data_IF_538991388896
#
_entry.id   IF_538991388896
#
_cell.length_a   1.000
_cell.length_b   1.000
_cell.length_c   1.000
_cell.angle_alpha   90.00
_cell.angle_beta   90.00
_cell.angle_gamma   90.00
#
_symmetry.space_group_name_H-M   'P 1'
#
loop_
_entity.id
_entity.type
_entity.pdbx_description
1 polymer ?
#
# COMPACT_ATOMS: atom_id res chain seq x y z
N UNK A 1 0.64 14.97 -22.21
CA UNK A 1 -0.58 15.70 -21.77
C UNK A 1 0.08 16.48 -20.58
N UNK A 2 -0.77 17.47 -20.19
CA UNK A 2 -0.07 18.12 -19.16
C UNK A 2 -1.36 17.87 -18.16
N UNK A 3 -1.68 17.45 -17.11
CA UNK A 3 -2.62 16.71 -16.17
C UNK A 3 -2.40 17.74 -15.51
N UNK A 4 -4.19 18.30 -15.19
CA UNK A 4 -4.35 18.87 -14.60
C UNK A 4 -4.86 18.30 -13.03
N UNK A 5 -4.18 18.61 -12.04
CA UNK A 5 -3.81 18.55 -10.76
C UNK A 5 -4.53 19.07 -9.76
N UNK A 6 -5.76 18.02 -9.01
CA UNK A 6 -6.32 18.40 -8.28
C UNK A 6 -6.11 19.20 -6.95
N UNK A 7 -6.57 20.17 -6.50
CA UNK A 7 -5.91 21.20 -5.24
C UNK A 7 -4.98 20.74 -4.55
N UNK A 8 -5.92 19.23 -3.79
CA UNK A 8 -4.98 18.87 -2.58
C UNK A 8 -3.78 17.94 -3.27
N UNK A 9 -3.55 17.67 -4.31
CA UNK A 9 -2.27 17.16 -5.19
C UNK A 9 -1.64 18.30 -5.54
N UNK A 10 -1.71 19.50 -5.89
CA UNK A 10 -1.39 20.84 -5.69
C UNK A 10 -0.69 21.56 -4.75
N UNK A 11 -1.18 21.24 -3.88
CA UNK A 11 -0.94 21.60 -2.19
C UNK A 11 0.09 20.52 -1.98
N UNK A 12 0.14 19.37 -2.32
CA UNK A 12 0.77 18.80 -1.62
C UNK A 12 2.31 18.80 -2.25
N UNK A 13 2.62 18.67 -3.71
CA UNK A 13 3.31 18.56 -4.39
C UNK A 13 3.89 20.58 -4.15
N UNK A 14 3.44 21.68 -3.72
CA UNK A 14 3.21 22.73 -3.41
C UNK A 14 4.34 22.52 -2.11
N UNK A 15 3.91 21.85 -1.21
CA UNK A 15 4.51 21.62 0.19
C UNK A 15 5.89 21.07 0.20
N UNK A 16 6.22 19.86 -1.00
CA UNK A 16 7.39 19.40 -1.08
C UNK A 16 8.40 19.99 -1.89
N UNK A 17 8.21 20.92 -2.71
CA UNK A 17 9.04 22.09 -3.08
C UNK A 17 9.40 22.81 -2.62
N UNK A 18 8.42 23.67 -1.47
CA UNK A 18 9.10 24.29 -1.00
C UNK A 18 9.47 24.10 0.37
N UNK A 19 9.47 22.45 0.84
CA UNK A 19 10.59 21.76 1.46
C UNK A 19 12.14 21.66 1.12
N UNK A 20 12.56 21.07 -0.20
CA UNK A 20 12.96 21.06 -1.03
C UNK A 20 13.87 22.29 -1.22
N UNK A 21 13.09 23.37 -1.50
CA UNK A 21 14.27 24.27 -2.00
C UNK A 21 14.34 25.75 -0.45
N UNK A 22 13.77 24.98 0.81
CA UNK A 22 14.23 25.75 1.96
C UNK A 22 15.71 25.81 2.48
N UNK A 23 16.23 26.61 3.08
CA UNK A 23 17.10 26.86 3.24
C UNK A 23 17.38 26.07 4.42
N UNK A 24 15.93 25.89 5.45
CA UNK A 24 15.97 24.84 6.72
C UNK A 24 15.83 23.57 6.34
N UNK A 25 16.95 22.69 6.34
CA UNK A 25 16.65 21.40 6.41
C UNK A 25 16.34 20.55 6.77
N UNK A 26 15.29 19.84 6.50
CA UNK A 26 14.67 18.98 7.19
C UNK A 26 13.16 17.79 6.67
N UNK A 27 13.77 16.61 6.78
CA UNK A 27 13.11 15.95 5.90
C UNK A 27 11.76 15.38 6.49
N UNK A 28 11.28 15.08 5.60
CA UNK A 28 9.55 15.39 5.43
C UNK A 28 8.89 14.42 4.91
N UNK A 29 7.40 14.26 4.98
CA UNK A 29 6.55 13.06 4.72
C UNK A 29 5.16 13.89 4.29
N UNK A 30 4.79 13.49 3.14
CA UNK A 30 3.60 13.84 2.95
C UNK A 30 2.65 12.76 2.95
N UNK A 31 1.13 12.79 3.66
CA UNK A 31 0.70 11.42 3.64
C UNK A 31 -0.71 11.36 2.55
N UNK A 32 -0.75 10.90 2.04
CA UNK A 32 -1.74 10.63 0.53
C UNK A 32 -2.44 9.44 0.33
N UNK A 33 -3.72 9.62 0.98
CA UNK A 33 -4.51 7.54 1.14
C UNK A 33 -4.42 7.40 -0.53
N UNK A 34 -4.63 5.53 -0.32
CA UNK A 34 -4.67 5.08 -0.81
C UNK A 34 -5.69 5.03 -2.20
N UNK A 35 -5.28 5.52 -3.92
CA UNK A 35 -6.67 5.98 -4.41
C UNK A 35 -5.93 7.44 -4.68
N UNK A 36 -5.64 8.84 -4.01
CA UNK A 36 -5.21 9.57 -4.10
C UNK A 36 -4.72 10.41 -5.21
N UNK A 37 -3.75 9.24 -6.24
CA UNK A 37 -2.74 9.45 -7.42
C UNK A 37 -1.77 10.72 -6.36
N UNK A 38 -0.69 9.55 -5.95
CA UNK A 38 0.72 9.81 -5.39
C UNK A 38 1.61 9.74 -6.24
N UNK A 39 1.18 8.93 -7.39
CA UNK A 39 2.42 9.20 -8.78
C UNK A 39 1.74 10.38 -9.46
N UNK A 40 0.77 11.24 -9.60
CA UNK A 40 0.66 12.21 -10.12
C UNK A 40 1.33 13.37 -9.34
N UNK A 41 1.40 13.37 -7.80
CA UNK A 41 2.08 14.13 -7.04
C UNK A 41 3.83 13.99 -7.44
N UNK A 42 4.12 12.70 -7.66
CA UNK A 42 5.70 12.47 -7.72
C UNK A 42 6.01 12.71 -8.74
N UNK A 43 5.14 12.90 -9.66
CA UNK A 43 5.62 13.71 -11.89
C UNK A 43 5.18 14.86 -11.55
N UNK A 44 4.59 15.86 -10.77
CA UNK A 44 4.53 17.13 -10.72
C UNK A 44 5.97 17.77 -9.67
N UNK A 45 5.98 17.14 -8.60
CA UNK A 45 7.36 17.35 -7.73
C UNK A 45 8.22 17.42 -8.60
N UNK A 46 8.46 16.19 -9.37
CA UNK A 46 10.00 15.65 -10.42
C UNK A 46 10.26 16.58 -11.23
N UNK A 47 9.36 16.94 -12.22
CA UNK A 47 9.22 18.32 -13.26
C UNK A 47 9.33 19.59 -12.91
N UNK A 48 9.22 19.98 -11.48
CA UNK A 48 9.34 21.13 -10.59
C UNK A 48 10.63 21.91 -10.20
N UNK A 49 11.56 20.95 -9.75
CA UNK A 49 13.22 20.90 -9.20
C UNK A 49 13.62 21.06 -10.73
N UNK A 50 14.76 21.90 -10.45
CA UNK A 50 15.74 21.71 -11.57
C UNK A 50 17.19 21.17 -11.37
N UNK A 51 17.23 20.80 -9.96
CA UNK A 51 18.36 20.33 -9.52
C UNK A 51 18.16 18.95 -9.31
N UNK A 52 19.64 17.74 -9.79
CA UNK A 52 19.34 16.55 -9.70
C UNK A 52 18.29 15.98 -8.67
N UNK A 53 17.32 14.66 -9.23
CA UNK A 53 16.19 14.33 -8.23
C UNK A 53 16.39 12.66 -8.46
N UNK A 54 16.52 12.32 -7.06
CA UNK A 54 16.09 10.72 -7.27
C UNK A 54 15.18 10.35 -6.82
N UNK A 55 14.77 9.70 -7.43
CA UNK A 55 12.61 9.22 -6.33
C UNK A 55 13.11 7.76 -6.75
N UNK A 56 12.83 7.44 -5.11
CA UNK A 56 13.46 5.59 -4.49
C UNK A 56 12.14 4.79 -4.51
N UNK A 57 11.80 4.23 -5.22
CA UNK A 57 10.48 3.26 -5.46
C UNK A 57 10.82 1.59 -4.82
N UNK A 58 9.75 0.92 -4.07
CA UNK A 58 9.84 0.13 -3.42
C UNK A 58 9.95 -1.40 -3.80
N UNK A 59 9.34 -1.27 -5.43
CA UNK A 59 9.09 -2.12 -6.18
C UNK A 59 9.50 -1.74 -7.72
N UNK A 60 9.76 -2.75 -8.84
CA UNK A 60 9.81 -2.60 -9.76
C UNK A 60 8.30 -2.26 -10.61
N UNK A 61 7.65 -3.10 -10.01
CA UNK A 61 6.34 -2.37 -10.53
C UNK A 61 5.41 -0.84 -10.25
N UNK A 62 6.27 -0.37 -9.02
CA UNK A 62 5.53 1.23 -8.75
C UNK A 62 6.67 2.20 -9.47
N UNK A 63 7.97 1.68 -9.83
CA UNK A 63 8.97 2.36 -10.45
C UNK A 63 8.51 2.44 -11.65
N UNK A 64 8.28 1.30 -12.86
CA UNK A 64 7.76 1.52 -13.81
C UNK A 64 6.77 2.59 -13.99
N UNK A 65 5.49 2.18 -12.99
CA UNK A 65 4.29 3.43 -13.52
C UNK A 65 4.89 4.89 -12.94
N UNK A 66 6.01 5.34 -12.04
CA UNK A 66 5.64 6.18 -11.88
C UNK A 66 6.64 6.87 -12.86
N UNK A 67 7.66 5.99 -13.44
CA UNK A 67 8.90 6.53 -14.30
C UNK A 67 7.47 6.91 -15.90
N UNK A 68 6.84 6.08 -16.11
CA UNK A 68 5.81 6.37 -17.49
C UNK A 68 5.12 7.64 -16.95
N UNK A 69 4.75 7.74 -15.82
CA UNK A 69 3.88 8.67 -15.47
C UNK A 69 4.61 10.24 -15.43
N UNK A 70 5.68 9.86 -15.48
CA UNK A 70 6.44 11.21 -15.16
C UNK A 70 6.48 11.69 -16.78
N UNK A 71 7.25 10.83 -17.84
CA UNK A 71 7.09 10.51 -19.28
C UNK A 71 6.23 11.18 -19.98
N UNK A 72 4.91 10.92 -19.60
CA UNK A 72 3.56 11.44 -19.47
C UNK A 72 3.42 12.88 -19.35
N UNK A 73 4.11 13.61 -18.53
CA UNK A 73 3.94 14.75 -18.51
C UNK A 73 4.82 15.86 -19.76
N UNK A 74 5.83 15.03 -20.78
CA UNK A 74 6.82 15.24 -21.81
C UNK A 74 8.03 16.07 -20.57
N UNK A 75 8.06 15.48 -19.83
CA UNK A 75 9.22 15.57 -18.93
C UNK A 75 10.50 13.82 -19.85
N UNK A 76 11.50 14.55 -20.40
CA UNK A 76 12.16 13.28 -21.12
C UNK A 76 13.88 13.66 -20.33
N UNK A 77 14.53 14.52 -19.57
CA UNK A 77 15.17 14.35 -19.00
C UNK A 77 15.28 13.43 -18.06
N UNK A 78 14.49 12.18 -18.07
CA UNK A 78 14.69 11.42 -16.38
C UNK A 78 14.74 10.23 -17.40
N UNK A 79 15.32 8.91 -16.36
CA UNK A 79 15.92 8.04 -16.18
C UNK A 79 15.41 6.92 -15.28
N UNK A 80 15.73 5.73 -15.43
CA UNK A 80 15.38 3.99 -14.47
C UNK A 80 16.65 4.06 -14.03
N UNK A 81 16.88 3.59 -13.18
CA UNK A 81 17.93 2.27 -12.76
C UNK A 81 17.46 1.56 -11.66
N UNK A 82 17.20 0.55 -12.57
CA UNK A 82 16.78 -1.00 -11.71
C UNK A 82 17.30 -2.37 -11.93
N UNK A 83 18.00 -3.09 -11.50
CA UNK A 83 18.27 -4.76 -11.95
C UNK A 83 16.81 -5.37 -12.48
N UNK A 84 16.14 -5.19 -11.53
CA UNK A 84 14.64 -5.80 -11.69
C UNK A 84 14.00 -5.43 -12.85
N UNK A 85 14.23 -4.39 -13.08
CA UNK A 85 13.72 -3.87 -14.39
C UNK A 85 14.55 -3.54 -15.57
N UNK A 86 15.86 -4.06 -15.61
CA UNK A 86 16.84 -4.28 -16.30
C UNK A 86 16.80 -2.80 -17.15
N UNK A 87 17.10 -1.80 -17.03
CA UNK A 87 17.59 -0.59 -16.93
C UNK A 87 18.52 0.70 -15.79
N UNK A 88 19.76 0.71 -16.27
CA UNK A 88 20.67 1.04 -15.65
C UNK A 88 21.75 2.66 -15.98
N UNK A 89 20.27 3.62 -16.38
CA UNK A 89 20.41 4.96 -16.74
C UNK A 89 20.22 5.59 -15.51
N UNK A 90 20.90 6.78 -15.90
CA UNK A 90 21.43 7.69 -14.36
C UNK A 90 20.41 9.19 -15.49
N UNK A 91 19.90 9.97 -15.01
CA UNK A 91 19.34 11.17 -15.94
C UNK A 91 19.25 12.21 -14.39
N UNK A 92 19.21 13.65 -14.73
CA UNK A 92 19.46 14.73 -13.85
C UNK A 92 17.54 14.23 -12.74
N UNK A 93 16.77 13.53 -13.06
CA UNK A 93 15.57 12.57 -12.58
C UNK A 93 15.94 11.14 -12.80
N UNK A 94 16.11 10.61 -11.84
CA UNK A 94 16.37 9.34 -11.83
C UNK A 94 15.56 8.49 -10.77
N UNK A 95 14.17 7.26 -11.39
CA UNK A 95 13.60 6.81 -10.56
C UNK A 95 14.86 5.56 -9.95
N UNK A 96 14.92 4.92 -9.15
CA UNK A 96 15.50 3.86 -8.83
C UNK A 96 14.78 3.07 -7.76
N UNK A 97 15.14 1.95 -7.62
CA UNK A 97 15.15 0.84 -6.26
C UNK A 97 16.27 0.71 -5.63
N UNK A 98 16.39 1.02 -4.15
CA UNK A 98 16.89 0.96 -3.23
C UNK A 98 18.45 0.04 -3.73
N UNK A 99 17.96 -1.26 -3.67
CA UNK A 99 18.65 -2.63 -3.71
C UNK A 99 19.65 -2.14 -4.97
N UNK A 100 19.42 -1.50 -5.95
CA UNK A 100 20.15 -1.64 -7.22
C UNK A 100 21.37 -0.18 -7.20
N UNK A 101 20.64 0.77 -6.09
CA UNK A 101 21.69 1.66 -5.88
C UNK A 101 22.52 1.95 -5.24
N UNK A 102 22.21 0.90 -4.12
CA UNK A 102 23.38 0.62 -3.13
C UNK A 102 24.38 -0.22 -3.66
N UNK A 103 24.23 -1.32 -5.27
CA UNK A 103 25.59 -1.92 -5.43
C UNK A 103 26.39 -0.53 -6.44
N UNK A 104 26.44 0.36 -6.36
CA UNK A 104 26.55 1.58 -7.06
C UNK A 104 26.96 3.24 -6.87
N UNK A 105 26.88 3.22 -5.41
CA UNK A 105 26.53 4.14 -4.41
C UNK A 105 27.26 5.27 -4.80
N UNK A 106 28.08 5.16 -5.14
CA UNK A 106 29.00 6.39 -5.76
C UNK A 106 28.26 6.85 -6.79
N UNK A 107 27.91 6.60 -7.61
CA UNK A 107 27.05 7.38 -9.14
C UNK A 107 26.28 7.24 -8.61
N UNK A 108 25.30 7.82 -7.61
CA UNK A 108 24.79 8.33 -6.97
C UNK A 108 25.07 10.11 -5.66
N UNK A 109 25.58 10.08 -5.43
CA UNK A 109 26.76 11.00 -4.73
C UNK A 109 26.00 12.46 -5.17
N UNK A 110 25.47 12.67 -6.43
CA UNK A 110 25.17 13.66 -6.49
C UNK A 110 23.67 14.30 -6.33
N UNK A 111 23.16 13.32 -5.99
CA UNK A 111 21.80 13.85 -5.76
C UNK A 111 21.75 14.11 -4.37
N UNK A 112 21.67 15.35 -4.17
CA UNK A 112 20.92 15.81 -2.96
C UNK A 112 19.62 16.34 -2.70
N UNK A 113 18.68 16.05 -3.43
CA UNK A 113 17.27 15.61 -3.42
C UNK A 113 16.85 14.34 -3.48
N UNK A 114 16.02 13.36 -2.59
CA UNK A 114 15.51 12.18 -2.10
C UNK A 114 14.02 12.05 -2.04
N UNK A 115 13.32 11.92 -3.23
CA UNK A 115 11.81 11.63 -3.04
C UNK A 115 11.29 9.98 -2.93
N UNK A 116 11.10 9.65 -1.87
CA UNK A 116 10.87 7.85 -1.50
C UNK A 116 9.07 7.76 -1.36
N UNK A 117 8.92 7.03 -2.34
CA UNK A 117 7.47 6.59 -2.87
C UNK A 117 7.61 5.17 -1.49
N UNK A 118 6.06 5.28 -0.77
CA UNK A 118 5.70 4.42 0.23
C UNK A 118 6.84 3.82 1.54
N UNK A 119 7.12 5.48 1.80
CA UNK A 119 8.14 5.84 2.78
C UNK A 119 8.02 4.82 4.39
N UNK A 120 7.05 4.22 4.21
CA UNK A 120 6.80 3.14 5.28
C UNK A 120 7.39 2.10 5.12
N UNK A 121 8.41 1.77 4.14
CA UNK A 121 9.05 1.22 4.46
C UNK A 121 10.60 1.28 4.49
N UNK A 122 10.46 2.36 4.92
CA UNK A 122 11.86 2.77 5.29
C UNK A 122 12.50 2.29 6.37
N UNK A 123 13.24 1.55 7.16
CA UNK A 123 13.95 1.56 8.33
C UNK A 123 14.74 2.22 8.93
N UNK A 124 14.17 2.96 9.81
CA UNK A 124 14.67 3.91 11.07
C UNK A 124 16.16 3.78 11.64
N UNK A 125 16.29 2.21 11.88
CA UNK A 125 17.55 1.88 12.07
C UNK A 125 17.51 0.64 11.46
N UNK A 126 19.31 1.08 10.71
CA UNK A 126 19.84 -0.37 9.92
C UNK A 126 19.36 -0.40 8.33
N UNK A 127 19.70 -1.25 7.43
CA UNK A 127 19.11 -0.91 6.50
C UNK A 127 19.64 0.02 5.05
N UNK A 128 19.12 -0.16 3.77
CA UNK A 128 19.60 0.24 2.88
C UNK A 128 19.21 1.72 2.60
N UNK A 129 17.97 1.90 2.84
CA UNK A 129 17.37 3.20 2.89
C UNK A 129 18.44 4.73 3.83
N UNK A 130 18.47 4.23 5.17
CA UNK A 130 19.34 4.49 6.51
C UNK A 130 20.47 5.00 5.63
N UNK A 131 21.08 4.33 5.15
CA UNK A 131 22.35 4.21 4.67
C UNK A 131 22.96 4.87 4.07
N UNK A 132 21.78 5.04 2.60
CA UNK A 132 21.75 5.68 1.56
C UNK A 132 21.57 7.48 1.88
N UNK A 133 20.49 7.44 2.60
CA UNK A 133 20.03 8.90 3.03
C UNK A 133 21.05 9.34 3.76
N UNK A 134 21.99 8.73 4.83
CA UNK A 134 22.89 9.20 5.82
C UNK A 134 24.67 9.15 5.06
N UNK A 135 24.37 8.64 3.92
CA UNK A 135 25.83 9.12 3.20
C UNK A 135 26.79 10.17 2.24
N UNK A 136 25.22 10.79 2.17
CA UNK A 136 25.74 12.47 1.77
C UNK A 136 24.86 12.96 2.17
N UNK A 137 25.06 14.69 2.80
CA UNK A 137 24.02 15.73 2.90
C UNK A 137 22.90 15.87 2.29
N UNK A 138 21.88 15.35 2.45
CA UNK A 138 20.77 14.81 1.40
C UNK A 138 19.46 15.43 2.02
N UNK A 139 19.20 15.76 1.25
CA UNK A 139 17.39 16.18 1.78
C UNK A 139 16.05 15.17 1.15
N UNK A 140 15.67 14.72 2.26
CA UNK A 140 14.36 13.92 1.95
C UNK A 140 12.64 14.05 2.07
N UNK A 141 12.30 13.74 1.28
CA UNK A 141 10.49 13.97 1.16
C UNK A 141 10.16 12.51 0.39
N UNK A 142 9.43 11.88 1.76
CA UNK A 142 8.59 10.77 1.68
C UNK A 142 7.35 10.91 1.59
N UNK A 143 6.50 10.04 0.29
CA UNK A 143 5.10 10.22 0.60
C UNK A 143 4.84 8.78 0.59
N UNK A 144 3.72 8.67 1.29
CA UNK A 144 2.98 7.48 1.77
C UNK A 144 1.23 7.44 2.03
N UNK A 145 0.95 6.48 1.99
CA UNK A 145 -0.22 6.80 2.44
C UNK A 145 -0.72 5.93 4.02
N UNK A 146 0.82 5.09 4.40
CA UNK A 146 0.49 4.48 6.23
C UNK A 146 1.68 5.44 6.81
N UNK A 147 1.43 6.48 7.58
CA UNK A 147 2.77 6.78 7.99
C UNK A 147 3.29 6.23 9.21
N UNK A 148 3.22 4.93 9.56
CA UNK A 148 3.10 3.96 10.65
C UNK A 148 4.33 2.76 9.69
N UNK A 149 4.88 1.71 11.11
CA UNK A 149 5.48 1.53 10.50
C UNK A 149 5.50 0.34 12.24
N UNK A 150 5.40 -1.46 11.81
CA UNK A 150 5.14 -1.32 13.04
C UNK A 150 6.59 -2.05 13.64
N UNK A 151 6.29 -2.43 14.92
CA UNK A 151 7.55 -2.20 15.60
C UNK A 151 7.59 -3.42 16.75
N UNK A 152 8.38 -4.44 16.85
CA UNK A 152 8.12 -5.23 17.90
C UNK A 152 9.08 -5.02 19.20
N UNK A 153 8.68 -5.52 19.96
CA UNK A 153 9.05 -5.43 21.33
C UNK A 153 8.97 -6.55 22.61
N UNK A 154 9.76 -6.27 23.78
CA UNK A 154 9.61 -7.18 24.58
C UNK A 154 8.35 -7.73 24.60
N UNK A 155 7.72 -6.67 25.41
CA UNK A 155 6.29 -6.64 25.43
C UNK A 155 5.47 -6.48 24.73
N UNK A 156 5.49 -6.79 23.31
CA UNK A 156 4.10 -6.73 22.69
C UNK A 156 5.06 -5.68 21.38
N UNK A 157 3.73 -5.74 20.46
CA UNK A 157 3.88 -4.75 19.48
C UNK A 157 3.12 -3.22 19.08
N UNK A 158 4.05 -2.49 18.39
CA UNK A 158 3.76 -1.28 18.44
C UNK A 158 3.42 -0.57 17.22
N UNK A 159 2.43 0.20 16.26
CA UNK A 159 2.28 0.89 14.88
C UNK A 159 3.22 2.22 15.39
N UNK A 160 4.05 2.34 15.16
CA UNK A 160 5.43 3.48 15.29
C UNK A 160 4.86 4.70 14.12
N UNK A 161 4.52 5.69 14.53
CA UNK A 161 4.47 6.93 13.45
C UNK A 161 5.48 6.95 12.96
N UNK A 162 6.27 7.44 11.52
CA UNK A 162 7.66 7.81 11.02
C UNK A 162 8.07 8.56 11.32
N UNK A 163 7.36 10.12 12.07
CA UNK A 163 8.12 11.32 12.40
C UNK A 163 8.80 11.05 14.13
N UNK A 164 8.00 9.59 14.95
CA UNK A 164 8.50 9.12 16.26
C UNK A 164 9.81 8.15 16.07
N UNK A 165 9.99 7.55 15.10
CA UNK A 165 10.78 6.74 15.31
C UNK A 165 12.08 7.30 15.73
N UNK A 166 13.24 6.21 16.05
CA UNK A 166 14.62 6.41 16.42
C UNK A 166 15.83 5.31 16.09
N UNK A 167 16.78 5.96 15.12
CA UNK A 167 17.13 7.47 14.90
C UNK A 167 16.04 7.93 13.94
N UNK A 168 15.54 9.11 14.09
CA UNK A 168 14.84 10.14 13.50
C UNK A 168 15.14 10.70 11.89
N UNK A 169 14.92 9.79 11.38
CA UNK A 169 14.96 9.97 10.07
C UNK A 169 14.20 11.18 9.30
N UNK A 170 12.96 11.19 9.87
CA UNK A 170 11.78 11.98 9.24
C UNK A 170 11.22 12.95 10.70
N UNK A 171 11.64 14.20 10.50
CA UNK A 171 11.01 15.26 11.37
C UNK A 171 9.07 16.06 11.07
N UNK A 172 8.96 15.99 10.11
CA UNK A 172 8.16 16.77 9.81
C UNK A 172 7.17 16.10 8.29
N UNK A 173 5.62 16.15 9.39
CA UNK A 173 4.69 16.24 8.31
C UNK A 173 4.18 17.36 7.61
N UNK A 174 4.60 17.17 6.66
CA UNK A 174 4.50 18.46 5.57
C UNK A 174 3.29 18.77 4.50
N UNK A 175 2.11 17.67 4.40
CA UNK A 175 1.03 17.57 4.14
C UNK A 175 -0.03 16.28 4.79
N UNK A 176 -1.25 16.72 4.71
CA UNK A 176 -1.87 15.37 4.75
C UNK A 176 -3.45 15.58 4.01
N UNK A 177 -3.39 14.05 3.32
CA UNK A 177 -5.04 13.89 2.49
C UNK A 177 -5.67 12.78 2.93
N UNK A 178 -5.94 12.83 3.88
CA UNK A 178 -6.71 10.94 4.28
C UNK A 178 -7.96 11.07 3.42
N UNK A 179 -8.17 9.93 4.32
CA UNK A 179 -9.75 9.17 3.66
C UNK A 179 -10.79 9.90 3.26
N UNK A 180 -10.85 10.53 4.00
CA UNK A 180 -12.31 11.36 4.38
C UNK A 180 -12.30 12.40 3.58
N UNK A 181 -11.41 12.97 3.47
CA UNK A 181 -11.03 14.13 2.32
C UNK A 181 -11.37 13.75 1.07
N UNK A 182 -10.72 13.25 0.58
CA UNK A 182 -10.90 12.63 -0.67
C UNK A 182 -12.60 11.94 -0.74
N UNK A 183 -13.01 10.87 -0.12
CA UNK A 183 -14.90 10.82 -0.15
C UNK A 183 -15.77 11.66 0.33
N UNK A 184 -15.52 12.70 1.04
CA UNK A 184 -15.75 14.42 0.87
C UNK A 184 -16.00 14.82 -0.40
N UNK A 185 -14.65 15.03 -0.87
CA UNK A 185 -14.79 15.22 -2.57
C UNK A 185 -15.06 14.13 -3.85
N UNK A 186 -15.71 13.48 -3.32
CA UNK A 186 -16.16 12.59 -4.55
C UNK A 186 -15.25 11.41 -5.02
N UNK A 187 -13.90 11.90 -4.66
CA UNK A 187 -12.40 11.60 -5.31
C UNK A 187 -11.98 9.63 -5.15
N UNK A 188 -12.92 9.48 -4.14
CA UNK A 188 -13.04 7.65 -4.02
C UNK A 188 -14.52 7.61 -4.26
N UNK A 189 -14.45 5.93 -4.18
CA UNK A 189 -16.01 4.94 -3.82
C UNK A 189 -15.93 5.18 -2.70
N UNK A 190 -17.01 4.74 -2.54
CA UNK A 190 -17.89 4.77 -0.97
C UNK A 190 -17.89 3.09 -1.01
N UNK A 191 -17.65 2.45 0.04
CA UNK A 191 -17.08 1.28 0.49
C UNK A 191 -18.13 0.66 1.46
N UNK A 192 -18.94 -0.15 0.98
CA UNK A 192 -20.36 -1.26 1.99
C UNK A 192 -18.86 -2.53 3.08
N UNK A 193 -19.04 -2.75 4.21
CA UNK A 193 -18.14 -3.52 5.12
C UNK A 193 -19.02 -4.40 5.15
N UNK A 194 -18.76 -5.83 4.86
CA UNK A 194 -19.40 -7.03 5.56
C UNK A 194 -18.59 -7.82 6.42
N UNK A 195 -18.59 -8.05 7.77
CA UNK A 195 -18.04 -8.69 8.78
C UNK A 195 -18.43 -9.84 8.91
N UNK A 196 -17.94 -11.18 8.08
CA UNK A 196 -18.15 -12.25 7.80
C UNK A 196 -17.38 -13.00 8.89
N UNK A 197 -16.54 -12.73 10.17
CA UNK A 197 -15.19 -13.09 10.57
C UNK A 197 -15.69 -14.84 10.48
N UNK A 198 -14.78 -15.38 10.39
CA UNK A 198 -15.22 -16.94 10.50
C UNK A 198 -14.10 -18.30 11.10
N UNK A 199 -13.20 -17.06 12.04
CA UNK A 199 -11.78 -17.33 12.78
C UNK A 199 -11.93 -17.14 14.33
N UNK A 200 -12.02 -17.52 15.35
CA UNK A 200 -11.71 -16.89 16.69
C UNK A 200 -10.18 -16.57 16.45
N UNK A 201 -9.76 -15.35 16.51
CA UNK A 201 -8.03 -14.55 16.69
C UNK A 201 -7.86 -15.20 18.37
N UNK A 202 -8.62 -15.29 19.15
CA UNK A 202 -7.81 -15.62 20.33
C UNK A 202 -7.48 -17.12 20.33
N UNK A 203 -7.69 -17.90 19.58
CA UNK A 203 -7.14 -19.42 19.33
C UNK A 203 -5.74 -19.44 18.49
N UNK A 204 -5.27 -18.04 18.51
CA UNK A 204 -4.09 -17.84 17.37
C UNK A 204 -2.81 -16.65 18.04
N UNK A 205 -2.10 -17.94 18.02
CA UNK A 205 -0.83 -16.52 19.24
C UNK A 205 0.06 -16.00 18.30
N UNK A 206 0.94 -15.23 18.76
CA UNK A 206 1.80 -14.25 17.81
C UNK A 206 3.00 -14.69 17.37
N UNK A 207 3.80 -14.41 15.90
CA UNK A 207 4.67 -15.55 15.60
C UNK A 207 6.02 -14.50 16.43
N UNK A 208 7.44 -15.30 16.51
CA UNK A 208 8.09 -15.15 17.07
C UNK A 208 8.62 -13.51 16.81
N UNK A 209 8.16 -12.90 16.43
CA UNK A 209 8.30 -11.28 16.27
C UNK A 209 7.44 -10.12 16.56
N UNK A 210 6.50 -11.25 17.08
CA UNK A 210 4.82 -10.49 17.37
C UNK A 210 4.60 -10.17 16.33
N UNK A 211 4.82 -9.19 15.11
CA UNK A 211 4.38 -8.56 14.06
C UNK A 211 3.39 -9.02 13.40
N UNK A 212 3.16 -10.20 13.44
CA UNK A 212 1.71 -10.99 12.90
C UNK A 212 1.37 -12.05 13.44
N UNK A 213 0.39 -12.76 13.42
CA UNK A 213 0.11 -13.73 13.67
C UNK A 213 1.12 -15.65 13.70
N UNK A 214 1.25 -16.26 14.56
CA UNK A 214 2.01 -17.77 13.76
C UNK A 214 1.44 -18.39 13.06
N UNK A 215 2.35 -19.33 12.42
CA UNK A 215 1.73 -19.86 10.67
C UNK A 215 0.46 -20.99 11.53
N UNK A 216 1.22 -22.03 12.32
CA UNK A 216 1.10 -23.42 12.96
C UNK A 216 -0.38 -22.84 13.43
N UNK A 217 -0.36 -22.24 14.76
CA UNK A 217 -1.78 -21.97 15.73
C UNK A 217 -2.90 -21.44 14.51
N UNK A 218 -2.28 -20.98 13.68
CA UNK A 218 -3.75 -20.10 12.36
C UNK A 218 -3.90 -21.22 11.38
N UNK A 219 -2.70 -22.26 10.77
CA UNK A 219 -3.80 -23.35 10.20
C UNK A 219 -4.08 -24.18 11.36
N UNK A 220 -4.25 -25.00 12.23
CA UNK A 220 -5.17 -25.24 13.17
C UNK A 220 -6.51 -24.96 13.56
N UNK A 221 -6.31 -22.79 13.72
CA UNK A 221 -7.65 -22.33 13.63
C UNK A 221 -8.91 -22.29 12.51
N UNK A 222 -7.72 -22.85 11.09
CA UNK A 222 -8.81 -22.51 10.23
C UNK A 222 -9.29 -23.57 9.75
N UNK A 223 -8.83 -25.26 10.81
CA UNK A 223 -8.90 -26.36 10.13
C UNK A 223 -10.64 -26.59 11.03
N UNK A 224 -10.22 -26.08 12.28
CA UNK A 224 -11.06 -25.97 13.31
C UNK A 224 -12.13 -25.26 13.02
N UNK A 225 -12.38 -24.41 12.38
CA UNK A 225 -13.06 -23.03 12.11
C UNK A 225 -13.97 -23.81 10.87
N UNK A 226 -13.37 -24.68 9.65
CA UNK A 226 -14.39 -24.90 8.53
C UNK A 226 -13.75 -24.36 7.31
N UNK A 227 -12.86 -22.76 7.73
CA UNK A 227 -12.52 -21.52 7.10
C UNK A 227 -12.44 -21.25 5.43
N UNK A 228 -11.67 -22.63 4.73
CA UNK A 228 -11.63 -22.77 3.45
C UNK A 228 -13.31 -23.04 2.86
N UNK A 229 -14.12 -23.83 3.83
CA UNK A 229 -15.07 -23.77 3.12
C UNK A 229 -15.93 -22.86 3.26
N UNK A 230 -15.71 -22.25 4.50
CA UNK A 230 -16.64 -20.94 4.25
C UNK A 230 -16.05 -19.69 3.08
N UNK A 231 -14.80 -19.40 2.98
CA UNK A 231 -13.95 -19.04 2.31
C UNK A 231 -14.53 -19.14 0.64
N UNK A 232 -14.74 -20.56 0.07
CA UNK A 232 -15.56 -20.99 -0.65
C UNK A 232 -16.56 -20.32 -1.22
N UNK A 233 -17.72 -20.85 -0.04
CA UNK A 233 -19.31 -20.43 0.20
C UNK A 233 -19.45 -18.77 -0.42
N UNK A 234 -18.42 -18.19 0.59
CA UNK A 234 -18.67 -16.50 0.72
C UNK A 234 -18.42 -16.16 -1.11
N UNK A 235 -17.31 -16.42 -1.27
CA UNK A 235 -16.82 -16.15 -2.90
C UNK A 235 -18.20 -16.31 -3.77
N UNK A 236 -18.45 -17.74 -3.68
CA UNK A 236 -19.54 -18.40 -4.27
C UNK A 236 -20.91 -17.41 -4.30
N UNK A 237 -20.98 -16.92 -3.51
CA UNK A 237 -22.56 -16.36 -2.98
C UNK A 237 -22.40 -14.98 -3.30
N UNK A 238 -21.10 -14.13 -3.59
CA UNK A 238 -21.07 -12.99 -4.18
C UNK A 238 -20.88 -12.92 -5.77
N UNK A 239 -20.90 -13.99 -6.10
CA UNK A 239 -21.00 -14.50 -7.93
C UNK A 239 -22.52 -14.55 -8.32
N UNK A 240 -22.94 -15.42 -7.08
CA UNK A 240 -24.48 -16.07 -7.74
C UNK A 240 -25.23 -16.06 -6.83
N UNK A 241 -25.24 -14.37 -6.26
CA UNK A 241 -26.45 -13.70 -5.27
C UNK A 241 -27.80 -14.23 -5.36
N UNK A 242 -28.57 -14.39 -4.26
CA UNK A 242 -29.98 -15.10 -4.55
C UNK A 242 -30.89 -14.05 -4.90
N UNK A 243 -30.26 -12.16 -4.45
CA UNK A 243 -30.95 -10.97 -4.59
C UNK A 243 -29.99 -10.09 -5.17
N UNK A 244 -30.06 -9.31 -5.97
CA UNK A 244 -29.14 -8.21 -6.34
C UNK A 244 -27.93 -8.68 -7.73
N UNK A 245 -27.32 -7.98 -7.83
CA UNK A 245 -26.42 -7.67 -9.08
C UNK A 245 -24.98 -8.47 -8.40
N UNK A 246 -24.70 -9.90 -9.72
CA UNK A 246 -23.42 -10.51 -9.48
C UNK A 246 -22.25 -9.42 -9.22
N UNK A 247 -21.59 -9.97 -8.40
CA UNK A 247 -19.84 -9.41 -8.15
C UNK A 247 -19.18 -9.44 -9.82
N UNK A 248 -18.30 -8.38 -10.05
CA UNK A 248 -17.98 -8.61 -11.64
C UNK A 248 -16.33 -9.03 -11.22
N UNK A 249 -15.76 -8.35 -10.27
CA UNK A 249 -14.21 -8.80 -10.19
C UNK A 249 -14.09 -9.13 -8.48
N UNK A 250 -13.41 -10.49 -7.91
CA UNK A 250 -13.33 -10.67 -6.50
C UNK A 250 -11.94 -10.73 -6.24
N UNK A 251 -11.08 -9.70 -5.96
CA UNK A 251 -9.91 -10.38 -5.40
C UNK A 251 -9.62 -10.84 -4.00
N UNK A 252 -9.27 -11.98 -3.79
CA UNK A 252 -9.07 -12.47 -2.70
C UNK A 252 -7.89 -12.69 -2.01
N UNK A 253 -7.59 -11.88 -0.59
CA UNK A 253 -6.39 -11.86 -0.10
C UNK A 253 -6.32 -12.89 0.69
N UNK A 254 -5.44 -14.22 0.76
CA UNK A 254 -5.01 -15.22 1.43
C UNK A 254 -3.97 -15.19 2.48
N UNK A 255 -3.43 -16.09 3.40
CA UNK A 255 -2.63 -15.98 3.78
C UNK A 255 -1.07 -16.96 3.79
N UNK A 256 -2.75 -18.42 3.02
CA UNK A 256 -1.18 -19.75 2.57
C UNK A 256 -1.79 -19.77 1.28
N UNK A 257 -0.44 -20.52 0.32
CA UNK A 257 -1.07 -20.83 -1.11
C UNK A 257 -1.66 -22.02 -1.24
N UNK A 258 -2.08 -23.06 -0.39
CA UNK A 258 -2.61 -24.26 -0.43
C UNK A 258 -4.32 -23.41 0.18
N UNK A 259 -4.59 -22.59 0.70
CA UNK A 259 -5.54 -21.73 0.37
C UNK A 259 -6.32 -21.29 -0.58
N UNK A 260 -5.64 -20.53 -1.09
CA UNK A 260 -5.95 -20.24 -2.13
C UNK A 260 -5.98 -21.03 -3.71
N UNK A 261 -5.42 -22.00 -2.98
CA UNK A 261 -5.47 -23.56 -4.37
C UNK A 261 -7.01 -24.54 -4.11
N UNK A 262 -7.20 -24.52 -2.99
CA UNK A 262 -8.58 -25.34 -2.34
C UNK A 262 -9.25 -24.14 -3.02
N UNK A 263 -9.42 -22.65 -2.62
CA UNK A 263 -10.97 -21.85 -3.13
C UNK A 263 -10.77 -22.16 -4.73
N UNK A 264 -10.09 -21.79 -5.72
CA UNK A 264 -9.66 -22.01 -6.93
C UNK A 264 -10.12 -22.98 -7.05
N UNK A 265 -9.53 -24.36 -6.64
CA UNK A 265 -10.02 -25.48 -7.49
C UNK A 265 -11.58 -25.48 -6.89
N UNK A 266 -11.76 -25.29 -6.00
CA UNK A 266 -13.45 -25.47 -5.56
C UNK A 266 -14.30 -24.73 -6.59
N UNK A 267 -13.42 -23.73 -6.96
CA UNK A 267 -14.28 -22.68 -7.80
C UNK A 267 -14.93 -22.83 -9.12
N UNK A 268 -13.40 -23.27 -9.68
CA UNK A 268 -13.35 -24.60 -11.36
C UNK A 268 -14.46 -25.32 -11.39
N UNK A 269 -14.16 -26.27 -10.69
CA UNK A 269 -15.55 -27.35 -10.44
C UNK A 269 -16.90 -26.61 -9.79
N UNK A 270 -17.10 -25.76 -9.44
CA UNK A 270 -18.59 -24.79 -9.65
C UNK A 270 -18.68 -24.00 -11.18
N UNK A 271 -17.85 -23.84 -11.89
CA UNK A 271 -18.12 -22.87 -13.20
C UNK A 271 -17.61 -21.86 -13.14
N UNK A 272 -16.91 -21.86 -12.07
CA UNK A 272 -16.32 -19.99 -11.91
C UNK A 272 -14.75 -19.92 -12.44
N UNK A 273 -14.74 -19.02 -13.34
CA UNK A 273 -13.45 -18.24 -13.85
C UNK A 273 -12.37 -18.27 -12.72
N UNK A 274 -11.29 -18.89 -12.12
CA UNK A 274 -10.58 -18.29 -11.69
C UNK A 274 -8.91 -18.75 -11.58
N UNK A 275 -8.05 -17.54 -10.71
CA UNK A 275 -6.90 -17.71 -10.63
C UNK A 275 -6.42 -17.55 -9.45
N UNK A 276 -5.09 -18.11 -9.78
CA UNK A 276 -3.94 -17.56 -8.12
C UNK A 276 -2.98 -16.98 -8.78
N UNK A 277 -2.47 -16.10 -7.96
CA UNK A 277 -1.22 -15.20 -8.16
C UNK A 277 -0.32 -15.40 -6.98
N UNK A 278 0.94 -15.43 -7.00
CA UNK A 278 1.72 -15.45 -5.64
C UNK A 278 2.92 -14.82 -6.17
N UNK A 279 4.37 -15.18 -5.17
CA UNK A 279 5.49 -14.45 -5.48
C UNK A 279 6.32 -15.20 -6.35
N UNK A 280 6.02 -16.75 -6.53
CA UNK A 280 6.65 -17.58 -7.45
C UNK A 280 6.45 -17.25 -8.69
N UNK A 281 4.63 -17.00 -9.01
CA UNK A 281 4.19 -16.89 -10.08
C UNK A 281 4.73 -15.91 -11.17
N UNK A 282 5.39 -16.55 -12.59
CA UNK A 282 5.51 -16.25 -13.69
C UNK A 282 5.62 -14.78 -14.42
N UNK A 283 6.40 -13.86 -14.70
CA UNK A 283 5.83 -12.31 -14.65
C UNK A 283 5.09 -12.39 -16.42
N UNK A 284 5.43 -12.99 -17.04
CA UNK A 284 4.32 -13.61 -18.57
C UNK A 284 3.20 -14.19 -17.92
N UNK A 285 3.35 -14.98 -17.12
CA UNK A 285 1.79 -15.34 -16.84
C UNK A 285 1.03 -14.32 -15.77
N UNK A 286 1.78 -14.12 -14.88
CA UNK A 286 1.54 -13.05 -14.29
C UNK A 286 0.48 -11.65 -14.92
N UNK A 287 1.05 -11.34 -15.72
CA UNK A 287 0.56 -10.19 -16.87
C UNK A 287 -0.85 -10.98 -17.66
N UNK A 288 -0.34 -12.31 -18.18
CA UNK A 288 -1.73 -12.68 -18.89
C UNK A 288 -3.20 -13.00 -17.74
N UNK A 289 -2.86 -13.01 -16.40
CA UNK A 289 -3.70 -13.31 -15.22
C UNK A 289 -4.62 -12.37 -14.87
N UNK A 290 -3.39 -10.99 -14.64
CA UNK A 290 -4.33 -9.88 -14.44
C UNK A 290 -5.21 -8.93 -15.35
N UNK A 291 -4.68 -9.39 -17.06
CA UNK A 291 -5.11 -8.67 -17.99
C UNK A 291 -6.51 -10.06 -17.76
N UNK A 292 -6.33 -10.94 -18.07
CA UNK A 292 -7.80 -11.86 -17.81
C UNK A 292 -8.71 -11.31 -16.85
N UNK A 293 -7.95 -11.47 -16.30
CA UNK A 293 -9.11 -10.77 -14.60
C UNK A 293 -9.58 -9.60 -14.55
N UNK A 294 -8.76 -8.23 -15.47
CA UNK A 294 -9.14 -6.72 -15.55
C UNK A 294 -10.36 -6.90 -16.70
N UNK A 295 -10.25 -7.83 -17.85
CA UNK A 295 -11.05 -8.13 -18.32
C UNK A 295 -12.66 -8.52 -18.49
N UNK A 296 -12.43 -9.12 -16.97
CA UNK A 296 -13.41 -9.99 -16.95
C UNK A 296 -13.87 -11.72 -17.52
N UNK A 297 -12.48 -12.33 -18.10
CA UNK A 297 -12.17 -13.70 -18.49
C UNK A 297 -12.63 -14.29 -16.80
N UNK A 298 -11.32 -14.28 -16.30
CA UNK A 298 -11.21 -14.46 -14.65
C UNK A 298 -12.24 -13.87 -13.78
N UNK A 299 -13.16 -14.31 -13.41
CA UNK A 299 -14.14 -13.71 -12.09
C UNK A 299 -13.38 -13.60 -10.83
N UNK A 300 -12.75 -14.24 -10.32
CA UNK A 300 -11.87 -14.04 -9.25
C UNK A 300 -10.58 -14.61 -9.38
N UNK A 301 -9.71 -13.58 -8.43
CA UNK A 301 -8.12 -13.84 -8.07
C UNK A 301 -7.54 -13.87 -7.07
N UNK A 302 -7.29 -14.89 -6.58
CA UNK A 302 -7.06 -14.97 -5.05
C UNK A 302 -5.49 -14.98 -5.16
N UNK A 303 -4.58 -14.47 -4.43
CA UNK A 303 -3.23 -13.69 -3.91
C UNK A 303 -2.88 -14.34 -2.72
N UNK A 304 -1.40 -14.81 -2.73
CA UNK A 304 -0.69 -14.95 -1.48
C UNK A 304 0.77 -13.64 -1.40
N UNK A 305 0.87 -12.81 -0.96
CA UNK A 305 1.32 -11.83 -0.42
C UNK A 305 1.74 -10.68 -1.72
N UNK A 306 1.02 -10.90 -2.41
CA UNK A 306 1.24 -10.18 -3.58
C UNK A 306 0.02 -9.16 -3.92
N UNK A 307 -0.15 -8.59 -5.25
CA UNK A 307 -1.24 -7.55 -5.58
C UNK A 307 -1.89 -6.21 -4.81
N UNK A 308 -0.91 -6.34 -2.99
CA UNK A 308 -2.00 -5.01 -1.93
C UNK A 308 -1.17 -4.10 -2.24
N UNK A 309 -0.03 -4.22 -3.12
CA UNK A 309 0.86 -2.75 -3.60
C UNK A 309 0.89 -3.10 -5.43
N UNK A 310 0.98 -1.86 -6.23
CA UNK A 310 1.26 -2.65 -7.19
C UNK A 310 0.30 -2.61 -8.05
N UNK A 311 -0.88 -3.18 -8.14
CA UNK A 311 -2.09 -3.64 -8.60
C UNK A 311 -2.75 -2.30 -8.89
N UNK A 312 -3.32 -2.12 -10.22
CA UNK A 312 -4.27 -1.38 -10.45
C UNK A 312 -5.63 -1.40 -11.22
N UNK A 313 -6.41 -1.99 -10.78
CA UNK A 313 -7.76 -2.09 -11.26
C UNK A 313 -9.11 -1.09 -11.16
N UNK A 314 -9.14 0.00 -11.31
CA UNK A 314 -10.22 1.24 -11.01
C UNK A 314 -11.63 0.66 -10.83
N UNK A 315 -12.14 -0.70 -11.63
CA UNK A 315 -12.91 -1.32 -11.75
C UNK A 315 -13.52 -2.14 -10.88
N UNK A 316 -12.17 -3.35 -10.24
CA UNK A 316 -12.68 -3.96 -9.18
C UNK A 316 -14.05 -3.66 -7.97
N UNK A 317 -14.81 -4.41 -7.87
CA UNK A 317 -15.47 -4.27 -7.13
C UNK A 317 -15.86 -4.82 -5.51
N UNK A 318 -15.46 -5.95 -5.43
CA UNK A 318 -15.25 -6.58 -4.03
C UNK A 318 -13.88 -7.08 -3.95
N UNK A 319 -13.26 -7.01 -2.25
CA UNK A 319 -12.44 -7.59 -1.88
C UNK A 319 -12.80 -8.24 -0.50
N UNK A 320 -12.18 -9.94 -0.61
CA UNK A 320 -12.40 -10.63 0.50
C UNK A 320 -10.76 -10.63 0.80
N UNK A 321 -11.04 -10.38 2.38
CA UNK A 321 -10.10 -10.80 3.17
C UNK A 321 -10.13 -12.02 3.95
N UNK A 322 -9.25 -12.73 3.66
CA UNK A 322 -9.51 -13.80 4.05
C UNK A 322 -7.75 -14.28 4.55
N UNK A 323 -7.18 -13.53 4.87
CA UNK A 323 -6.31 -13.66 5.54
C UNK A 323 -6.30 -12.35 6.88
N UNK A 324 -6.03 -12.75 8.26
CA UNK A 324 -5.46 -12.12 9.73
C UNK A 324 -4.62 -11.75 9.72
N UNK A 325 -4.28 -10.01 10.02
CA UNK A 325 -3.29 -9.58 10.01
C UNK A 325 -3.47 -8.56 11.27
N UNK A 326 -2.05 -8.32 11.91
CA UNK A 326 -1.76 -7.37 12.50
C UNK A 326 -1.24 -5.73 12.49
N UNK A 327 -1.01 -5.90 10.68
CA UNK A 327 -0.41 -4.94 9.99
C UNK A 327 -1.88 -3.85 9.37
N UNK A 328 -2.10 -2.63 9.90
CA UNK A 328 -3.02 -1.86 9.38
C UNK A 328 -2.23 -1.20 8.30
N UNK A 329 -1.06 -1.28 8.00
CA UNK A 329 -0.70 -1.18 6.45
C UNK A 329 -1.00 -1.60 5.91
N UNK A 330 -1.28 -3.12 5.94
CA UNK A 330 -1.44 -4.00 4.80
C UNK A 330 -3.06 -3.77 4.71
N UNK A 331 -3.79 -3.63 5.90
CA UNK A 331 -4.94 -3.93 5.91
C UNK A 331 -5.87 -2.83 4.71
N UNK A 332 -4.97 -1.45 4.94
CA UNK A 332 -5.21 0.04 4.58
C UNK A 332 -5.04 -0.02 3.20
N UNK A 333 -3.87 -0.51 2.91
CA UNK A 333 -3.31 -1.20 1.40
C UNK A 333 -4.74 -1.77 0.31
N UNK A 334 -4.76 -3.21 0.86
CA UNK A 334 -5.84 -4.16 0.69
C UNK A 334 -7.10 -3.79 0.42
N UNK A 335 -8.01 -3.30 1.26
CA UNK A 335 -9.02 -1.93 1.16
C UNK A 335 -9.13 -1.47 -0.07
N UNK A 336 -7.70 -0.63 0.25
CA UNK A 336 -7.36 0.44 -0.94
C UNK A 336 -7.33 0.27 -2.58
N UNK A 337 -7.55 -1.09 -2.30
CA UNK A 337 -7.22 -1.68 -4.21
C UNK A 337 -8.79 -1.41 -4.40
N UNK A 338 -10.09 -1.88 -3.78
CA UNK A 338 -11.39 -1.25 -4.00
C UNK A 338 -11.86 -0.06 -3.89
N UNK A 339 -11.34 0.41 -3.12
CA UNK A 339 -12.38 2.21 -2.82
C UNK A 339 -11.55 3.64 -4.17
N UNK A 340 -10.88 2.94 -5.21
CA UNK A 340 -10.65 3.59 -6.27
C UNK A 340 -11.57 4.30 -6.79
N UNK A 341 -12.30 5.37 -7.24
CA UNK A 341 -13.39 5.73 -7.85
C UNK A 341 -13.40 4.67 -9.25
N UNK A 342 -14.78 4.65 -9.59
CA UNK A 342 -14.83 4.00 -11.23
C UNK A 342 -16.55 4.30 -11.06
N UNK A 343 -17.20 4.74 -12.45
CA UNK A 343 -18.35 5.03 -12.61
C UNK A 343 -19.61 3.91 -12.21
N UNK A 344 -20.30 4.17 -11.30
CA UNK A 344 -21.87 3.53 -10.77
C UNK A 344 -21.00 2.32 -9.97
N UNK A 345 -19.61 2.34 -9.05
CA UNK A 345 -19.52 1.61 -8.51
C UNK A 345 -20.19 1.30 -7.18
N UNK A 346 -20.21 -0.03 -6.72
CA UNK A 346 -20.97 -0.65 -5.43
C UNK A 346 -19.62 -1.38 -4.67
N UNK A 347 -18.59 -0.57 -4.34
CA UNK A 347 -17.73 -1.26 -3.63
C UNK A 347 -17.44 -2.06 -2.82
N UNK A 348 -17.61 -3.62 -2.11
CA UNK A 348 -17.72 -4.06 -1.15
C UNK A 348 -16.09 -4.84 -0.54
N UNK A 349 -16.20 -4.70 0.96
CA UNK A 349 -14.80 -5.29 1.56
C UNK A 349 -15.26 -6.21 1.97
N UNK A 350 -15.22 -7.72 2.03
CA UNK A 350 -15.91 -8.87 3.02
C UNK A 350 -14.79 -9.14 3.88
N UNK A 351 -14.83 -9.40 5.18
CA UNK A 351 -13.70 -9.55 5.84
C UNK A 351 -14.85 -10.96 6.73
N UNK A 352 -13.11 -12.11 6.26
CA UNK A 352 -13.47 -13.45 7.02
C UNK A 352 -12.43 -13.27 8.42
N UNK A 353 -11.46 -12.68 8.29
CA UNK A 353 -10.24 -13.18 9.29
C UNK A 353 -10.29 -12.11 10.75
N UNK A 354 -11.38 -10.60 10.75
CA UNK A 354 -11.64 -10.24 11.93
C UNK A 354 -10.95 -9.08 12.10
N UNK A 355 -10.18 -8.54 10.40
CA UNK A 355 -9.64 -7.45 10.25
C UNK A 355 -10.55 -6.37 10.79
N UNK A 356 -11.51 -6.28 10.18
CA UNK A 356 -12.50 -4.96 10.12
C UNK A 356 -12.93 -5.11 11.65
N UNK A 357 -13.08 -5.74 12.45
CA UNK A 357 -13.23 -5.80 13.67
C UNK A 357 -12.14 -5.15 14.72
N UNK A 358 -11.13 -5.41 14.05
CA UNK A 358 -9.47 -4.93 15.08
C UNK A 358 -9.48 -3.47 14.11
N UNK A 359 -9.54 -3.00 12.93
CA UNK A 359 -9.16 -1.66 12.37
C UNK A 359 -10.22 -0.39 12.46
N UNK A 360 -11.30 -1.05 11.83
CA UNK A 360 -12.84 -0.33 11.38
C UNK A 360 -13.04 0.53 9.94
N UNK A 361 -13.57 0.83 9.50
CA UNK A 361 -13.42 1.46 8.33
C UNK A 361 -12.30 2.24 8.44
N UNK A 362 -11.58 2.46 7.01
CA UNK A 362 -10.59 3.17 6.40
C UNK A 362 -11.11 4.45 6.54
N UNK A 363 -12.75 4.51 5.98
CA UNK A 363 -12.46 6.01 6.30
C UNK A 363 -13.23 6.73 7.70
N UNK A 364 -12.76 5.65 8.66
CA UNK A 364 -13.04 6.47 10.10
C UNK A 364 -11.57 6.61 10.52
N UNK A 365 -10.61 6.52 9.94
CA UNK A 365 -9.16 6.41 9.91
C UNK A 365 -8.68 7.95 9.83
N UNK A 366 -8.53 8.78 10.84
CA UNK A 366 -7.92 10.09 11.08
C UNK A 366 -6.57 10.07 10.98
N UNK A 367 -5.54 10.98 10.52
CA UNK A 367 -3.79 11.46 11.09
C UNK A 367 -3.91 12.35 11.54
N UNK A 368 -3.81 12.44 12.55
CA UNK A 368 -3.84 13.53 13.50
C UNK A 368 -2.79 14.04 14.43
N UNK A 369 -2.84 14.97 14.99
CA UNK A 369 -1.25 15.25 16.32
C UNK A 369 -2.39 15.10 17.29
N UNK A 370 -1.41 14.48 18.16
CA UNK A 370 -2.19 13.66 19.71
C UNK A 370 -2.72 14.53 20.71
N UNK A 371 -2.38 15.52 20.46
CA UNK A 371 -2.52 17.19 21.20
C UNK A 371 -2.87 18.37 20.76
N UNK A 372 -3.94 18.87 20.72
CA UNK A 372 -3.62 20.39 20.04
C UNK A 372 -2.44 21.13 20.11
N UNK A 373 -1.82 21.76 19.29
CA UNK A 373 -0.32 22.28 19.36
C UNK A 373 0.69 21.58 19.60
N UNK A 374 0.19 19.93 19.73
CA UNK A 374 1.79 18.94 19.49
C UNK A 374 2.17 19.01 18.11
N UNK A 375 3.88 18.65 18.18
CA UNK A 375 4.31 17.89 17.16
C UNK A 375 3.90 16.03 16.83
N UNK A 376 3.47 16.13 17.80
CA UNK A 376 3.34 14.27 17.99
C UNK A 376 1.86 13.71 17.43
N UNK A 377 1.95 13.09 16.12
CA UNK A 377 1.63 12.67 15.27
C UNK A 377 0.98 11.26 15.89
N UNK A 378 -0.34 11.03 15.09
CA UNK A 378 -0.65 9.60 15.81
C UNK A 378 -1.98 9.57 14.59
N UNK A 379 -2.48 8.01 14.47
CA UNK A 379 -3.65 7.65 13.65
C UNK A 379 -4.58 7.51 15.03
N UNK A 380 -5.55 7.85 14.39
CA UNK A 380 -7.00 7.50 15.66
C UNK A 380 -8.10 6.72 14.57
N UNK A 381 -8.62 5.86 15.11
CA UNK A 381 -9.89 5.41 14.62
C UNK A 381 -11.20 5.64 15.62
N UNK A 382 -12.44 5.83 15.28
CA UNK A 382 -12.98 6.11 16.32
C UNK A 382 -12.80 7.16 17.88
N UNK A 383 -12.19 7.42 17.73
CA UNK A 383 -11.20 8.39 19.15
C UNK A 383 -10.25 7.32 19.50
N UNK A 384 -10.08 6.46 19.30
CA UNK A 384 -9.29 5.07 19.64
C UNK A 384 -7.62 5.96 18.86
N UNK A 385 -6.51 5.95 19.64
CA UNK A 385 -5.17 6.49 18.99
C UNK A 385 -4.59 4.63 19.03
N UNK A 386 -4.31 4.24 17.19
CA UNK A 386 -3.99 2.81 17.35
C UNK A 386 -2.32 3.33 16.93
N UNK A 387 -1.63 4.32 16.76
CA UNK A 387 -0.29 4.32 16.92
C UNK A 387 0.25 4.61 17.87
N UNK A 388 1.43 4.58 18.34
CA UNK A 388 2.84 4.50 19.25
C UNK A 388 1.98 4.25 20.90
N UNK A 389 1.66 2.96 20.72
CA UNK A 389 0.74 2.06 22.10
C UNK A 389 1.04 0.58 21.59
N UNK A 390 1.62 0.36 22.73
CA UNK A 390 1.83 -1.30 22.55
C UNK A 390 0.65 -1.79 22.22
N UNK A 391 0.28 -2.97 21.78
CA UNK A 391 -0.35 -4.03 21.96
C UNK A 391 0.07 -5.53 21.60
#
# INVERSE_FOLDING_TARGET
MKYTLRDYQKQASDAAVKSFLSSKKSNGIIIVSTGGGKSLIIADIASRLNSPLIVLCPSKEILQQNFEKLQSYGILDCACYSASVGCKDINRITFATIRSVMNHMNDFKHFKYVLIDEVHVVNSRGGMYEKFINSQDRQVVGLTATPYRLSSYMNGSMLKFLTRTRPRIFSEVLYVCQTSDLLAKGYLANLKYYDLTAINIENVISNSTGADYDEKSLKLEYERSGFFDKLTTTTLRVLKPKNGIPRKGVLVFTRFVEEAENLVEKLKIKGVSAAIVTGTTPKVEREKLLNDFKSGKIKVVANVGVLVVGFDFPALDTVILARPTKSLAWYYQAVGRCIRPFKDKDGWVIDLAGNYKRFGKVSDLKIDVEKPNSQLWCVKSNGKILTNRIF
#
